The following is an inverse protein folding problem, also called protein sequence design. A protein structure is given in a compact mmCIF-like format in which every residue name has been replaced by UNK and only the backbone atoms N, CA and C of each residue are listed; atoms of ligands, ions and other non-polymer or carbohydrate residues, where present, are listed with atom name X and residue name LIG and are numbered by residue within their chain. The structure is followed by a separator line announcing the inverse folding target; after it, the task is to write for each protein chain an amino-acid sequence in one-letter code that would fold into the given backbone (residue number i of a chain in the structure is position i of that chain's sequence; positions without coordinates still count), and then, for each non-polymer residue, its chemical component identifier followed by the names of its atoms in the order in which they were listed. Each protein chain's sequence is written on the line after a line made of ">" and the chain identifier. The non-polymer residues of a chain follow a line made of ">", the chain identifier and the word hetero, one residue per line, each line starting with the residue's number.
data_IF_475682248757
#
_entry.id   IF_475682248757
#
_cell.length_a   1.000
_cell.length_b   1.000
_cell.length_c   1.000
_cell.angle_alpha   90.00
_cell.angle_beta   90.00
_cell.angle_gamma   90.00
#
_symmetry.space_group_name_H-M   'P 1'
#
loop_
_entity.id
_entity.type
_entity.pdbx_description
1 polymer ?
#
# COMPACT_ATOMS: atom_id res chain seq x y z
N UNK A 1 -35.18 1.28 -6.95
CA UNK A 1 -34.50 2.17 -7.53
C UNK A 1 -33.54 2.38 -6.49
N UNK A 2 -34.19 2.86 -4.88
CA UNK A 2 -33.22 3.48 -4.03
C UNK A 2 -31.94 2.16 -3.49
N UNK A 3 -31.55 1.10 -2.94
CA UNK A 3 -30.40 0.50 -2.83
C UNK A 3 -29.55 0.59 -4.53
N UNK A 4 -29.66 0.63 -5.43
CA UNK A 4 -28.95 0.81 -6.91
C UNK A 4 -28.03 2.18 -6.54
N UNK A 5 -29.22 2.94 -5.85
CA UNK A 5 -28.16 4.50 -5.60
C UNK A 5 -27.47 4.69 -4.88
N UNK A 6 -27.47 3.46 -3.21
CA UNK A 6 -27.05 3.26 -2.52
C UNK A 6 -25.44 2.57 -2.30
N UNK A 7 -26.01 1.83 -3.01
CA UNK A 7 -24.77 0.54 -3.88
C UNK A 7 -23.93 1.83 -4.46
N UNK A 8 -24.14 2.68 -5.69
CA UNK A 8 -23.12 3.32 -6.45
C UNK A 8 -22.11 4.22 -5.62
N UNK A 9 -23.25 5.02 -4.92
CA UNK A 9 -22.29 5.51 -3.75
C UNK A 9 -21.52 5.17 -2.86
N UNK A 10 -22.08 4.47 -2.64
CA UNK A 10 -20.78 3.39 -1.45
C UNK A 10 -19.09 3.13 -2.59
N UNK A 11 -20.12 2.49 -3.71
CA UNK A 11 -18.57 2.49 -4.62
C UNK A 11 -17.79 3.46 -4.98
N UNK A 12 -18.15 4.95 -5.13
CA UNK A 12 -17.54 5.89 -5.33
C UNK A 12 -17.09 6.44 -4.24
N UNK A 13 -17.65 6.38 -2.66
CA UNK A 13 -16.80 6.72 -1.37
C UNK A 13 -15.43 6.32 -1.30
N UNK A 14 -15.65 4.89 -1.57
CA UNK A 14 -14.62 3.71 -1.58
C UNK A 14 -13.56 4.31 -2.39
N UNK A 15 -14.07 4.39 -3.69
CA UNK A 15 -12.74 4.80 -4.80
C UNK A 15 -12.38 6.26 -4.09
N UNK A 16 -13.29 7.35 -3.61
CA UNK A 16 -12.51 8.33 -3.20
C UNK A 16 -11.63 8.44 -2.26
N UNK A 17 -11.83 7.16 -1.28
CA UNK A 17 -11.27 6.67 -0.13
C UNK A 17 -9.65 6.21 -0.41
N UNK A 18 -9.86 5.07 -1.50
CA UNK A 18 -8.27 4.83 -2.07
C UNK A 18 -7.66 5.64 -2.20
N UNK A 19 -8.26 6.65 -3.39
CA UNK A 19 -7.50 7.89 -4.10
C UNK A 19 -6.63 8.24 -2.78
N UNK A 20 -7.76 9.06 -1.93
CA UNK A 20 -6.66 9.50 -0.42
C UNK A 20 -5.49 8.90 -0.08
N UNK A 21 -6.13 6.78 0.40
CA UNK A 21 -5.06 6.45 0.64
C UNK A 21 -3.68 6.25 0.13
N UNK A 22 -3.83 6.46 -1.14
CA UNK A 22 -2.79 6.48 -2.24
C UNK A 22 -1.91 7.56 -2.44
N UNK A 23 -2.32 8.70 -1.89
CA UNK A 23 -2.05 10.16 -2.19
C UNK A 23 -0.98 10.05 -0.99
N UNK A 24 -1.60 9.05 0.09
CA UNK A 24 -1.08 9.34 1.81
C UNK A 24 0.19 8.30 1.61
N UNK A 25 0.22 7.82 0.75
CA UNK A 25 0.97 6.21 0.45
C UNK A 25 1.22 5.17 1.68
N UNK A 26 -0.47 5.12 2.14
CA UNK A 26 -0.61 4.29 3.51
C UNK A 26 -0.20 2.64 2.89
N UNK A 27 0.07 2.01 1.55
CA UNK A 27 0.09 1.02 1.04
C UNK A 27 -0.89 0.29 1.33
N UNK A 28 -2.70 0.97 1.00
CA UNK A 28 -3.54 -0.22 1.57
C UNK A 28 -4.18 -0.62 0.37
N UNK A 29 -4.42 -2.15 -0.16
CA UNK A 29 -5.35 -2.12 -0.96
C UNK A 29 -7.16 -1.96 -0.37
N UNK A 30 -7.51 -1.84 -2.22
CA UNK A 30 -9.06 -1.32 -1.61
C UNK A 30 -9.73 -2.67 -1.13
N UNK A 31 -9.57 -3.97 -1.26
CA UNK A 31 -10.12 -5.01 0.14
C UNK A 31 -9.92 -4.92 1.42
N UNK A 32 -8.67 -4.41 1.68
CA UNK A 32 -8.10 -4.06 3.41
C UNK A 32 -8.69 -2.57 3.58
N UNK A 33 -8.50 -1.71 2.79
CA UNK A 33 -9.46 -0.13 3.11
C UNK A 33 -10.75 -0.50 3.22
N UNK A 34 -11.54 -1.40 2.23
CA UNK A 34 -13.04 -1.56 2.31
C UNK A 34 -13.68 -2.56 3.83
N UNK A 35 -12.29 -3.30 4.25
CA UNK A 35 -12.80 -3.94 5.81
C UNK A 35 -12.61 -2.46 6.87
N UNK A 36 -11.55 -2.40 6.76
CA UNK A 36 -11.20 -1.05 7.90
C UNK A 36 -12.69 -0.35 7.53
N UNK A 37 -13.07 0.39 6.98
CA UNK A 37 -14.11 0.97 6.78
C UNK A 37 -15.87 0.46 7.36
N UNK A 38 -15.71 -0.71 7.09
CA UNK A 38 -16.32 -1.40 7.60
C UNK A 38 -16.30 -1.81 9.16
N UNK A 39 -15.19 -2.39 9.41
CA UNK A 39 -15.11 -1.79 10.98
C UNK A 39 -15.05 -0.87 11.80
N UNK A 40 -14.61 0.54 11.06
CA UNK A 40 -15.26 2.09 11.78
C UNK A 40 -16.34 2.53 11.49
N UNK A 41 -16.73 1.46 10.93
CA UNK A 41 -18.56 1.69 10.49
C UNK A 41 -19.35 1.05 12.03
N UNK A 42 -18.87 0.51 12.70
CA UNK A 42 -19.02 -0.45 13.83
C UNK A 42 -18.75 -0.22 15.05
N UNK A 43 -18.22 0.92 14.97
CA UNK A 43 -17.75 1.91 16.26
C UNK A 43 -16.47 1.10 16.61
N UNK A 44 -15.50 0.94 15.91
CA UNK A 44 -13.97 0.23 16.47
C UNK A 44 -13.19 1.60 16.10
N UNK A 45 -12.28 1.69 16.95
CA UNK A 45 -11.30 2.97 17.15
C UNK A 45 -10.00 2.69 15.66
N UNK A 46 -10.38 3.43 15.19
CA UNK A 46 -9.50 3.27 13.94
C UNK A 46 -7.66 3.45 14.43
N UNK A 47 -7.80 4.37 15.18
CA UNK A 47 -6.09 4.49 15.98
C UNK A 47 -5.57 2.97 15.92
N UNK A 48 -6.03 2.47 16.96
CA UNK A 48 -5.88 1.16 17.58
C UNK A 48 -6.21 0.05 16.28
N UNK A 49 -7.18 0.70 15.13
CA UNK A 49 -7.16 -0.32 14.22
C UNK A 49 -5.87 0.13 13.58
N UNK A 50 -5.54 0.98 12.48
CA UNK A 50 -4.17 1.60 12.01
C UNK A 50 -2.82 1.08 12.64
N UNK A 51 -2.76 0.89 14.41
CA UNK A 51 -1.82 0.12 14.93
C UNK A 51 -1.63 -1.48 14.32
N UNK A 52 -2.96 -2.08 14.66
CA UNK A 52 -2.75 -3.91 13.97
C UNK A 52 -2.56 -3.75 12.51
N UNK A 53 -3.10 -2.85 11.45
CA UNK A 53 -2.72 -2.69 9.94
C UNK A 53 -1.10 -2.20 10.00
N UNK A 54 -0.79 -1.64 10.82
CA UNK A 54 1.05 -1.73 10.78
C UNK A 54 2.02 -2.55 11.29
N UNK A 55 1.09 -3.43 12.44
CA UNK A 55 2.07 -4.46 13.02
C UNK A 55 1.53 -5.95 12.09
N UNK A 56 0.91 -5.98 10.96
CA UNK A 56 0.22 -6.98 10.46
C UNK A 56 1.19 -6.85 8.53
N UNK A 57 1.53 -5.57 8.44
CA UNK A 57 2.16 -5.42 7.07
C UNK A 57 3.33 -5.73 6.94
N UNK A 58 3.93 -6.47 6.28
CA UNK A 58 5.27 -7.25 6.54
C UNK A 58 6.24 -6.28 6.50
N UNK A 59 7.02 -6.09 7.52
CA UNK A 59 8.18 -4.98 7.61
C UNK A 59 9.15 -5.17 6.58
N UNK A 60 9.34 -4.20 5.58
CA UNK A 60 10.00 -4.40 4.66
C UNK A 60 11.47 -4.69 5.47
N UNK A 61 11.58 -5.91 4.77
CA UNK A 61 12.63 -6.86 4.88
C UNK A 61 13.95 -6.07 4.18
N UNK A 62 15.27 -5.58 5.05
CA UNK A 62 16.76 -4.92 4.60
C UNK A 62 17.02 -5.80 3.41
N UNK A 63 17.23 -4.89 2.56
CA UNK A 63 18.18 -5.60 1.32
C UNK A 63 18.90 -6.60 1.97
N UNK A 64 19.14 -7.93 1.61
CA UNK A 64 20.11 -8.62 1.64
C UNK A 64 21.67 -8.26 1.31
N UNK A 65 22.88 -7.84 2.07
CA UNK A 65 23.58 -7.20 1.68
C UNK A 65 24.74 -8.17 0.90
N UNK A 66 24.42 -9.03 0.28
CA UNK A 66 24.85 -10.49 -0.63
C UNK A 66 24.36 -9.87 -1.93
N UNK A 67 23.19 -9.15 -2.38
CA UNK A 67 23.22 -8.58 -3.77
C UNK A 67 24.07 -8.05 -4.86
N UNK A 68 24.86 -7.24 -3.69
CA UNK A 68 25.46 -5.73 -4.63
C UNK A 68 27.00 -5.96 -5.05
N UNK A 69 27.53 -7.16 -5.09
CA UNK A 69 28.87 -7.27 -5.39
C UNK A 69 29.30 -7.74 -6.33
N UNK A 70 27.87 -7.54 -7.76
CA UNK A 70 28.26 -7.54 -8.70
C UNK A 70 28.65 -6.65 -9.86
N UNK A 71 28.42 -5.60 -9.49
CA UNK A 71 29.22 -4.18 -9.90
C UNK A 71 30.46 -4.12 -10.56
N UNK A 72 31.31 -4.71 -10.07
CA UNK A 72 32.98 -4.28 -9.74
C UNK A 72 33.53 -5.58 -10.70
N UNK A 73 33.23 -5.71 -12.19
CA UNK A 73 34.17 -6.07 -13.00
C UNK A 73 33.83 -5.08 -14.67
N UNK A 74 33.88 -4.13 -14.97
CA UNK A 74 33.96 -4.23 -16.40
C UNK A 74 35.48 -2.72 -15.80
N UNK A 75 36.63 -3.14 -15.72
CA UNK A 75 37.90 -2.36 -16.27
C UNK A 75 38.88 -2.93 -16.58
N UNK A 76 38.72 -2.80 -18.15
CA UNK A 76 40.37 -2.19 -18.66
C UNK A 76 40.18 -2.15 -19.98
N UNK A 77 40.94 -1.33 -21.04
CA UNK A 77 41.08 -0.06 -22.34
C UNK A 77 41.11 -1.21 -23.71
N UNK A 78 41.13 -0.45 -24.97
CA UNK A 78 41.98 -1.19 -26.36
C UNK A 78 42.10 0.31 -26.65
N UNK A 79 43.21 0.36 -27.23
CA UNK A 79 44.21 1.60 -27.86
C UNK A 79 44.17 1.57 -29.07
N UNK A 80 44.17 2.75 -30.02
CA UNK A 80 44.39 2.71 -31.25
C UNK A 80 43.27 3.79 -31.76
N UNK A 81 43.27 5.04 -32.23
CA UNK A 81 44.23 5.35 -33.36
C UNK A 81 44.89 6.90 -32.87
#
# INVERSE_FOLDING_TARGET
>A
MESAEAARNAKETLELAFQMSNILETGLDRHTLSLLIALCDRGINPEALAALVRELSPRPRPPDPSATAVASSSSRPIPHQ
#
